data_IF_521332716628
#
_entry.id   IF_521332716628
#
_cell.length_a   1.000
_cell.length_b   1.000
_cell.length_c   1.000
_cell.angle_alpha   90.00
_cell.angle_beta   90.00
_cell.angle_gamma   90.00
#
_symmetry.space_group_name_H-M   'P 1'
#
loop_
_entity.id
_entity.type
_entity.pdbx_description
1 polymer ?
#
# COMPACT_ATOMS: atom_id res chain seq x y z
N UNK A 1 29.46 -0.76 -5.05
CA UNK A 1 28.03 -1.25 -4.71
C UNK A 1 27.24 -0.27 -5.87
N UNK A 2 26.97 -1.12 -6.59
CA UNK A 2 25.58 -0.80 -7.98
C UNK A 2 24.78 -0.50 -7.59
N UNK A 3 24.20 0.62 -7.14
CA UNK A 3 22.98 1.34 -6.47
C UNK A 3 22.00 0.42 -7.74
N UNK A 4 21.34 -0.51 -7.31
CA UNK A 4 19.81 -0.73 -8.20
C UNK A 4 19.23 0.45 -8.76
N UNK A 5 18.85 0.68 -9.85
CA UNK A 5 18.63 1.38 -10.98
C UNK A 5 16.87 1.44 -10.83
N UNK A 6 16.51 2.19 -10.36
CA UNK A 6 14.86 1.50 -9.85
C UNK A 6 14.09 2.88 -11.29
N UNK A 7 13.80 1.44 -12.06
CA UNK A 7 12.82 2.01 -13.18
C UNK A 7 11.53 2.10 -12.97
N UNK A 8 10.90 2.80 -14.28
CA UNK A 8 8.99 2.39 -13.98
C UNK A 8 8.71 2.14 -15.47
N UNK A 9 7.77 1.44 -15.88
CA UNK A 9 7.31 0.90 -17.19
C UNK A 9 6.07 2.04 -17.02
N UNK A 10 5.66 2.15 -18.58
CA UNK A 10 4.84 3.43 -19.35
C UNK A 10 3.87 2.50 -19.21
N UNK A 11 2.76 3.17 -18.68
CA UNK A 11 0.90 2.87 -18.53
C UNK A 11 0.78 2.12 -19.64
N UNK A 12 0.10 1.14 -19.27
CA UNK A 12 -0.54 0.45 -20.95
C UNK A 12 -1.70 0.92 -21.23
N UNK A 13 -1.84 1.41 -23.03
CA UNK A 13 -3.04 1.97 -23.49
C UNK A 13 -4.13 1.52 -22.85
N UNK A 14 -4.27 -0.04 -21.98
CA UNK A 14 -5.28 -0.40 -21.57
C UNK A 14 -4.78 -1.52 -20.30
N UNK A 15 -5.14 -0.83 -19.53
CA UNK A 15 -4.36 -1.44 -17.71
C UNK A 15 -5.54 -2.39 -17.51
N UNK A 16 -4.83 -3.85 -17.81
CA UNK A 16 -5.77 -5.42 -17.11
C UNK A 16 -5.17 -5.97 -15.91
N UNK A 17 -6.32 -5.50 -15.11
CA UNK A 17 -4.87 -6.08 -13.81
C UNK A 17 -5.62 -7.16 -12.75
N UNK A 18 -4.84 -7.67 -12.12
CA UNK A 18 -5.24 -8.49 -11.40
C UNK A 18 -4.95 -8.34 -10.09
N UNK A 19 -5.82 -7.96 -8.45
CA UNK A 19 -5.30 -7.54 -7.41
C UNK A 19 -4.59 -9.05 -6.71
N UNK A 20 -3.50 -8.20 -5.60
CA UNK A 20 -3.04 -9.38 -4.78
C UNK A 20 -2.92 -9.07 -3.38
N UNK A 21 -3.34 -9.59 -1.94
CA UNK A 21 -2.65 -9.13 -0.88
C UNK A 21 -1.29 -9.01 -1.10
N UNK A 22 -0.57 -8.26 0.13
CA UNK A 22 0.69 -8.02 0.20
C UNK A 22 1.34 -9.24 0.82
N UNK A 23 0.48 -10.43 1.82
CA UNK A 23 0.65 -11.43 2.24
C UNK A 23 0.82 -13.01 1.02
N UNK A 24 -0.03 -12.40 0.01
CA UNK A 24 0.32 -12.93 -1.69
C UNK A 24 1.48 -12.89 -2.13
N UNK A 25 2.25 -11.74 -2.99
CA UNK A 25 3.20 -10.63 -2.93
C UNK A 25 4.44 -11.39 -2.47
N UNK A 26 4.06 -11.16 -1.08
CA UNK A 26 5.06 -11.62 -0.21
C UNK A 26 5.51 -13.17 0.13
N UNK A 27 5.02 -14.24 -1.03
CA UNK A 27 4.86 -15.98 -0.92
C UNK A 27 5.10 -15.67 -2.20
N UNK A 28 6.49 -16.56 -2.20
CA UNK A 28 6.80 -16.70 -3.85
C UNK A 28 6.06 -17.78 -4.40
N UNK A 29 5.82 -18.64 -3.50
CA UNK A 29 5.05 -20.08 -3.68
C UNK A 29 3.92 -20.00 -4.59
N UNK A 30 3.08 -18.95 -3.99
CA UNK A 30 1.94 -18.26 -4.82
C UNK A 30 2.08 -17.96 -6.00
N UNK A 31 2.56 -16.38 -5.68
CA UNK A 31 2.78 -15.12 -6.31
C UNK A 31 3.23 -15.63 -8.11
N UNK A 32 4.52 -16.33 -8.12
CA UNK A 32 4.95 -16.59 -9.15
C UNK A 32 3.28 -17.61 -10.06
N UNK A 33 2.92 -18.33 -9.39
CA UNK A 33 1.75 -19.01 -10.49
C UNK A 33 1.10 -17.40 -10.89
N UNK A 34 0.25 -16.38 -10.08
CA UNK A 34 -0.42 -15.61 -10.37
C UNK A 34 0.55 -14.98 -11.48
N UNK A 35 1.79 -14.72 -11.41
CA UNK A 35 2.67 -13.55 -12.33
C UNK A 35 2.87 -14.65 -13.75
N UNK A 36 2.94 -16.13 -13.85
CA UNK A 36 2.86 -16.78 -14.48
C UNK A 36 1.83 -16.38 -15.77
N UNK A 37 0.20 -16.73 -14.91
CA UNK A 37 -0.93 -16.49 -15.70
C UNK A 37 -1.12 -14.92 -16.18
N UNK A 38 -0.40 -14.30 -15.98
CA UNK A 38 -0.49 -13.02 -16.01
C UNK A 38 0.28 -13.22 -17.51
N UNK A 39 1.42 -13.67 -17.56
CA UNK A 39 2.25 -13.73 -18.98
C UNK A 39 1.92 -14.46 -19.86
N UNK A 40 0.81 -15.54 -19.20
CA UNK A 40 0.40 -16.47 -20.20
C UNK A 40 -1.33 -15.94 -21.13
N UNK A 41 -1.78 -14.58 -20.55
CA UNK A 41 -3.10 -14.31 -20.65
C UNK A 41 -3.03 -12.64 -21.15
N UNK A 42 -4.08 -12.08 -21.27
CA UNK A 42 -4.19 -10.72 -21.51
C UNK A 42 -3.88 -9.38 -20.72
N UNK A 43 -3.76 -10.16 -19.12
CA UNK A 43 -3.33 -9.32 -18.62
C UNK A 43 -2.11 -8.95 -18.77
N UNK A 44 -1.56 -7.20 -17.88
CA UNK A 44 -0.55 -6.65 -18.42
C UNK A 44 0.11 -5.95 -17.26
N UNK A 45 -0.89 -6.32 -16.14
CA UNK A 45 -0.65 -4.73 -14.74
C UNK A 45 -1.27 -6.12 -13.22
N UNK A 46 -0.72 -5.89 -12.20
CA UNK A 46 -0.79 -6.19 -11.02
C UNK A 46 -1.00 -5.28 -10.04
N UNK A 47 -1.96 -5.12 -8.79
CA UNK A 47 -2.36 -4.58 -8.23
C UNK A 47 -1.72 -5.20 -6.54
N UNK A 48 -0.75 -4.27 -6.11
CA UNK A 48 -0.13 -5.10 -5.01
C UNK A 48 -0.83 -3.82 -3.70
N UNK A 49 -1.38 -4.62 -2.20
CA UNK A 49 -0.94 -3.81 -1.12
C UNK A 49 0.01 -2.94 -0.50
N UNK A 50 0.02 -1.87 -0.54
CA UNK A 50 1.31 -1.01 -0.06
C UNK A 50 0.88 -0.64 1.53
N UNK A 51 -0.40 -0.61 1.66
CA UNK A 51 -1.04 -0.54 2.65
C UNK A 51 -2.44 -1.25 2.67
N UNK A 52 -2.60 -2.00 3.82
CA UNK A 52 -4.13 -2.66 4.05
C UNK A 52 -4.98 -1.60 5.11
N UNK A 53 -6.32 -2.37 5.56
CA UNK A 53 -6.71 -1.41 6.62
C UNK A 53 -6.32 -1.74 7.80
N UNK A 54 -5.31 -2.79 8.09
CA UNK A 54 -4.39 -3.17 9.61
C UNK A 54 -3.86 -1.67 9.90
N UNK A 55 -3.08 -0.90 8.70
CA UNK A 55 -2.32 0.61 8.47
C UNK A 55 -0.93 -0.12 8.46
N UNK A 56 -0.50 -1.39 8.22
CA UNK A 56 0.88 -1.87 8.45
C UNK A 56 1.34 -1.33 6.49
N UNK A 57 2.58 -0.91 6.67
CA UNK A 57 3.10 -0.93 5.14
C UNK A 57 3.67 -2.25 4.86
N UNK A 58 3.37 -2.59 3.43
CA UNK A 58 3.74 -4.49 3.51
C UNK A 58 5.44 -4.49 3.51
N UNK A 59 6.36 -3.42 3.68
CA UNK A 59 7.61 -3.78 3.36
C UNK A 59 8.67 -2.70 4.02
N UNK A 60 9.50 -2.84 4.34
CA UNK A 60 10.58 -1.75 5.15
C UNK A 60 11.37 -0.78 4.58
N UNK A 61 10.85 0.33 5.33
CA UNK A 61 11.64 1.44 4.32
C UNK A 61 12.83 1.90 4.60
N UNK A 62 13.46 2.71 4.07
CA UNK A 62 14.16 4.01 4.67
C UNK A 62 14.09 4.65 4.95
N UNK A 63 12.59 5.30 4.82
CA UNK A 63 12.23 6.70 4.91
C UNK A 63 12.10 6.79 6.87
N UNK A 64 12.92 7.66 6.67
CA UNK A 64 12.95 8.28 8.83
C UNK A 64 11.48 8.44 9.17
N UNK A 65 10.96 9.06 8.33
CA UNK A 65 9.35 9.71 8.98
C UNK A 65 8.41 8.26 8.63
N UNK A 66 8.54 7.77 7.96
CA UNK A 66 7.52 6.68 8.37
C UNK A 66 8.06 5.63 9.50
N UNK A 67 9.53 5.24 9.45
CA UNK A 67 9.67 4.50 10.47
C UNK A 67 9.39 5.35 12.21
N UNK A 68 9.17 6.23 12.08
CA UNK A 68 8.37 7.19 13.16
C UNK A 68 7.41 6.76 13.81
N UNK A 69 6.47 6.61 12.61
CA UNK A 69 4.95 5.82 13.21
C UNK A 69 5.32 4.53 13.25
N UNK A 70 6.00 3.92 13.35
CA UNK A 70 6.05 1.98 13.10
C UNK A 70 5.53 1.73 12.20
N UNK A 71 4.91 2.00 11.14
CA UNK A 71 3.95 1.25 10.28
C UNK A 71 4.48 0.27 9.40
N UNK A 72 5.68 0.44 9.05
CA UNK A 72 6.40 -0.67 8.11
C UNK A 72 6.69 -2.26 8.71
N UNK A 73 6.28 -3.04 8.16
CA UNK A 73 6.46 -4.32 8.31
C UNK A 73 6.95 -5.07 7.46
N UNK A 74 8.03 -6.21 7.31
CA UNK A 74 8.07 -7.31 6.37
C UNK A 74 7.35 -8.50 6.01
N UNK A 75 6.38 -8.07 5.10
CA UNK A 75 5.39 -8.95 4.80
C UNK A 75 6.54 -9.31 3.08
N UNK A 76 6.82 -7.86 2.29
CA UNK A 76 7.32 -8.52 1.27
C UNK A 76 8.86 -8.20 1.81
N UNK A 77 9.74 -9.44 1.19
CA UNK A 77 10.86 -9.45 1.78
C UNK A 77 12.28 -8.27 1.63
N UNK A 78 11.66 -8.33 0.37
CA UNK A 78 12.71 -7.53 -0.85
C UNK A 78 11.64 -6.42 -1.92
N UNK A 79 10.84 -5.66 -1.52
CA UNK A 79 10.17 -5.21 -2.43
C UNK A 79 10.67 -4.58 -3.98
N UNK A 80 11.86 -4.52 -4.20
CA UNK A 80 12.62 -3.97 -4.74
C UNK A 80 13.04 -4.93 -5.88
N UNK A 81 13.27 -5.87 -5.33
CA UNK A 81 13.66 -7.54 -6.14
C UNK A 81 12.31 -7.92 -6.80
N UNK A 82 10.90 -7.67 -5.99
CA UNK A 82 9.99 -8.35 -6.58
C UNK A 82 9.67 -7.12 -7.58
N UNK A 83 9.31 -6.07 -7.20
CA UNK A 83 8.91 -4.88 -8.63
C UNK A 83 9.91 -5.20 -10.12
N UNK A 84 11.03 -5.18 -9.57
CA UNK A 84 12.37 -5.97 -10.69
C UNK A 84 11.94 -7.11 -11.65
N UNK A 85 11.49 -7.96 -10.86
CA UNK A 85 11.10 -8.75 -11.39
C UNK A 85 9.84 -9.29 -12.72
N UNK A 86 8.98 -8.48 -11.58
CA UNK A 86 7.53 -7.58 -12.90
C UNK A 86 7.90 -7.52 -13.83
N UNK A 87 8.87 -5.95 -13.86
CA UNK A 87 8.82 -5.31 -14.67
C UNK A 87 9.59 -5.97 -15.85
N UNK A 88 10.58 -6.99 -15.43
CA UNK A 88 11.28 -7.68 -16.63
C UNK A 88 10.35 -8.73 -17.46
N UNK A 89 9.09 -8.76 -16.33
CA UNK A 89 8.14 -9.42 -17.46
C UNK A 89 7.31 -8.37 -18.00
N UNK A 90 7.49 -7.12 -18.16
CA UNK A 90 6.22 -6.17 -19.00
C UNK A 90 5.26 -6.00 -17.96
N UNK A 91 5.73 -6.26 -16.60
CA UNK A 91 3.97 -5.96 -15.96
C UNK A 91 3.92 -5.03 -15.36
N UNK A 92 2.85 -3.60 -15.52
CA UNK A 92 2.35 -2.94 -14.56
C UNK A 92 2.19 -2.71 -13.38
N UNK A 93 2.66 -2.48 -12.69
CA UNK A 93 2.88 -2.41 -11.08
C UNK A 93 2.09 -1.31 -10.25
N UNK A 94 1.15 -1.55 -9.90
CA UNK A 94 0.18 -0.58 -9.53
C UNK A 94 0.16 -0.89 -8.08
N UNK A 95 0.64 0.50 -7.13
CA UNK A 95 0.79 0.11 -5.27
C UNK A 95 -0.86 0.95 -4.29
N UNK A 96 -1.45 -0.20 -4.37
CA UNK A 96 -2.54 0.35 -3.23
C UNK A 96 -2.52 0.79 -2.23
N UNK A 97 -3.10 1.68 -1.72
CA UNK A 97 -2.86 2.40 -0.15
C UNK A 97 -4.27 2.72 0.54
N UNK A 98 -4.53 1.82 1.73
CA UNK A 98 -5.81 2.27 2.05
C UNK A 98 -5.64 3.44 3.15
N UNK A 99 -6.26 4.45 2.82
CA UNK A 99 -5.80 5.90 2.74
C UNK A 99 -6.15 6.00 4.63
N UNK A 100 -7.48 6.26 4.70
CA UNK A 100 -7.91 6.20 6.33
C UNK A 100 -8.77 4.82 6.87
N UNK A 101 -8.55 3.88 6.31
CA UNK A 101 -8.22 2.91 7.01
C UNK A 101 -7.23 2.84 7.56
N UNK A 102 -6.92 2.52 9.17
CA UNK A 102 -5.79 2.02 9.65
C UNK A 102 -5.64 1.93 10.94
N UNK A 103 -5.54 0.67 11.57
CA UNK A 103 -6.10 0.08 12.74
C UNK A 103 -4.85 0.35 13.63
N UNK A 104 -3.89 0.11 12.92
CA UNK A 104 -2.15 0.04 13.69
C UNK A 104 -1.88 1.78 14.22
N UNK A 105 -2.52 2.56 13.28
CA UNK A 105 -1.97 3.75 13.75
C UNK A 105 -2.76 5.07 14.66
N UNK A 106 -3.66 4.55 14.11
CA UNK A 106 -5.28 4.56 14.99
C UNK A 106 -4.47 4.17 16.49
N UNK A 107 -4.62 3.10 16.86
CA UNK A 107 -4.26 2.63 18.05
C UNK A 107 -2.75 3.18 18.36
N UNK A 108 -1.64 3.75 17.59
CA UNK A 108 -0.64 4.19 18.12
C UNK A 108 -1.01 5.51 18.56
N UNK A 109 -1.47 6.63 18.27
CA UNK A 109 -2.14 8.10 17.69
C UNK A 109 -3.59 8.06 17.46
N UNK A 110 -4.02 7.72 18.99
CA UNK A 110 -5.45 7.97 18.77
C UNK A 110 -6.13 9.35 18.52
N UNK A 111 -5.18 10.59 18.40
CA UNK A 111 -5.68 11.89 18.45
C UNK A 111 -5.54 12.17 17.01
N UNK A 112 -5.46 11.20 15.71
CA UNK A 112 -5.59 11.23 14.32
C UNK A 112 -6.76 10.97 14.05
N UNK A 113 -7.28 9.92 14.87
CA UNK A 113 -8.33 9.01 14.29
C UNK A 113 -10.04 9.72 14.71
N UNK A 114 -10.69 9.50 13.87
CA UNK A 114 -12.23 9.34 13.89
C UNK A 114 -12.66 9.55 15.23
N UNK A 115 -13.18 9.98 15.84
CA UNK A 115 -13.83 10.28 17.05
C UNK A 115 -15.52 10.27 16.89
N UNK A 116 -15.93 9.56 18.39
CA UNK A 116 -17.42 9.71 18.39
C UNK A 116 -17.86 11.21 18.91
N UNK A 117 -18.87 11.66 18.26
CA UNK A 117 -19.28 13.40 19.12
C UNK A 117 -20.06 12.96 20.33
N UNK A 118 -20.53 11.66 20.65
CA UNK A 118 -21.36 11.46 21.86
C UNK A 118 -20.44 11.35 23.24
N UNK A 119 -19.41 10.86 22.76
CA UNK A 119 -17.87 10.45 24.05
C UNK A 119 -17.05 10.80 24.08
N UNK A 120 -16.69 10.85 22.44
CA UNK A 120 -14.94 11.75 21.82
C UNK A 120 -13.90 10.30 22.20
N UNK A 121 -14.57 9.30 22.00
CA UNK A 121 -13.68 8.04 21.74
C UNK A 121 -13.71 7.41 19.94
N UNK A 122 -12.79 6.76 20.06
CA UNK A 122 -12.66 6.29 18.81
C UNK A 122 -13.71 6.39 18.09
N UNK A 123 -14.35 6.15 16.93
CA UNK A 123 -15.17 5.71 16.05
C UNK A 123 -14.67 4.58 15.25
N UNK A 124 -15.55 3.72 15.41
CA UNK A 124 -15.58 2.19 14.29
C UNK A 124 -16.18 1.95 13.52
N UNK A 125 -16.40 1.25 12.42
CA UNK A 125 -17.08 0.76 11.59
C UNK A 125 -17.84 -0.47 12.09
N UNK A 126 -19.10 -0.78 11.51
CA UNK A 126 -19.56 -1.96 11.68
C UNK A 126 -18.73 -3.44 11.88
N UNK A 127 -17.41 -3.47 10.93
CA UNK A 127 -16.74 -4.19 11.39
C UNK A 127 -15.45 -4.33 12.20
N UNK A 128 -15.38 -3.31 12.70
CA UNK A 128 -14.63 -2.69 14.13
C UNK A 128 -13.46 -2.33 13.82
N UNK A 129 -13.37 -1.49 12.73
CA UNK A 129 -12.16 -0.95 11.84
C UNK A 129 -12.16 0.34 12.42
N UNK A 130 -11.16 0.74 12.94
CA UNK A 130 -10.63 2.41 13.24
C UNK A 130 -10.56 2.79 11.91
N UNK A 131 -10.61 4.48 11.93
CA UNK A 131 -10.65 5.72 11.14
C UNK A 131 -9.60 6.42 11.38
N UNK A 132 -8.29 7.03 10.39
CA UNK A 132 -7.96 8.23 10.51
C UNK A 132 -8.56 9.26 9.93
N UNK A 133 -8.53 10.57 10.96
CA UNK A 133 -9.64 11.47 10.56
C UNK A 133 -8.85 12.15 8.96
N UNK A 134 -9.99 12.39 8.36
CA UNK A 134 -10.30 12.57 6.98
C UNK A 134 -9.10 14.31 7.14
N UNK A 135 -9.40 14.69 7.99
CA UNK A 135 -9.21 16.28 8.22
C UNK A 135 -7.70 16.42 8.57
N UNK A 136 -7.06 15.39 8.89
CA UNK A 136 -5.93 15.79 9.52
C UNK A 136 -4.94 15.64 8.40
N UNK A 137 -4.36 17.44 8.67
CA UNK A 137 -3.23 17.03 7.84
C UNK A 137 -1.84 16.70 8.07
N UNK A 138 -1.94 15.84 9.29
CA UNK A 138 -0.93 15.11 9.66
C UNK A 138 -1.25 13.70 8.96
N UNK A 139 -2.58 13.23 8.98
CA UNK A 139 -2.58 11.92 8.30
C UNK A 139 -2.38 12.34 6.64
N UNK A 140 -2.52 13.29 6.15
CA UNK A 140 -2.23 13.99 5.05
C UNK A 140 -1.31 13.65 4.30
N UNK A 141 0.17 14.24 5.24
CA UNK A 141 1.28 14.41 5.22
C UNK A 141 2.58 13.02 4.85
N UNK A 142 1.31 12.06 6.36
CA UNK A 142 1.96 10.72 6.22
C UNK A 142 1.51 10.14 5.14
N UNK A 143 0.18 9.90 4.16
CA UNK A 143 -0.34 9.63 3.39
C UNK A 143 0.64 9.73 2.14
N UNK A 144 1.23 11.04 1.68
CA UNK A 144 1.81 11.36 0.96
C UNK A 144 3.55 10.70 0.84
N UNK A 145 3.78 10.87 2.12
CA UNK A 145 5.09 10.25 2.68
C UNK A 145 5.51 8.44 2.21
N UNK A 146 4.29 7.60 2.37
CA UNK A 146 4.10 6.25 1.88
C UNK A 146 4.13 6.43 0.56
N UNK A 147 3.25 7.37 -0.60
CA UNK A 147 2.83 7.50 -2.01
C UNK A 147 4.76 8.06 -2.50
N UNK A 148 5.54 8.56 -1.96
CA UNK A 148 6.70 8.93 -2.42
C UNK A 148 7.55 8.03 -2.28
N UNK A 149 7.54 7.32 -1.14
CA UNK A 149 8.55 5.89 -0.89
C UNK A 149 8.25 5.16 -1.39
N UNK A 150 6.85 4.69 -2.02
CA UNK A 150 6.36 3.75 -2.87
C UNK A 150 6.63 3.59 -4.36
N UNK A 151 7.08 5.09 -4.98
CA UNK A 151 7.21 5.14 -6.05
C UNK A 151 8.92 5.55 -5.62
N UNK A 152 9.58 5.36 -5.03
CA UNK A 152 10.87 5.54 -4.95
C UNK A 152 11.17 4.12 -4.59
N UNK A 153 10.42 3.10 -4.40
CA UNK A 153 10.98 1.69 -4.84
C UNK A 153 10.60 1.11 -5.99
N UNK A 154 9.56 1.54 -6.64
CA UNK A 154 9.63 0.79 -8.17
C UNK A 154 8.22 1.03 -8.53
N UNK A 155 6.82 1.04 -7.66
CA UNK A 155 6.02 1.27 -7.94
C UNK A 155 5.35 2.05 -9.01
N UNK A 156 4.72 1.46 -10.16
CA UNK A 156 4.41 2.70 -11.39
C UNK A 156 2.89 3.59 -11.19
N UNK A 157 2.06 3.19 -10.44
CA UNK A 157 1.11 3.82 -10.13
C UNK A 157 1.06 3.79 -8.74
N UNK A 158 -0.41 4.68 -8.31
CA UNK A 158 -0.47 4.91 -6.87
C UNK A 158 -2.03 4.92 -6.71
N UNK A 159 -2.78 3.77 -6.39
CA UNK A 159 -4.01 3.84 -5.88
C UNK A 159 -4.32 4.35 -4.63
N UNK A 160 -4.88 5.11 -4.24
CA UNK A 160 -5.75 5.93 -2.46
C UNK A 160 -6.74 5.63 -2.65
N UNK A 161 -7.49 4.25 -2.39
CA UNK A 161 -8.64 3.59 -1.86
C UNK A 161 -9.22 3.83 -0.50
N UNK A 162 -10.28 4.07 -0.11
CA UNK A 162 -11.22 3.99 1.36
C UNK A 162 -10.57 5.60 1.09
N UNK A 163 -10.45 6.95 0.47
CA UNK A 163 -10.35 8.50 0.35
C UNK A 163 -11.66 8.96 0.70
N UNK A 164 -11.98 8.90 2.05
CA UNK A 164 -13.30 8.87 2.44
C UNK A 164 -13.65 9.30 4.28
N UNK A 165 -14.41 10.36 3.87
CA UNK A 165 -15.16 9.71 5.67
C UNK A 165 -15.73 8.46 5.65
N UNK A 166 -15.98 7.77 7.06
CA UNK A 166 -16.48 6.81 7.12
C UNK A 166 -17.26 7.28 7.31
N UNK A 167 -19.01 6.13 6.69
CA UNK A 167 -20.17 6.21 7.23
C UNK A 167 -20.62 4.38 7.44
N UNK A 168 -21.40 4.23 8.47
CA UNK A 168 -22.30 3.35 8.49
C UNK A 168 -24.27 3.32 7.85
#
# INVERSE_FOLDING_TARGET
>A
EVKDVITHIATPSAVKAIYISSWVAGTPSISERLYKMIDDTELNAVIIDIKDYTGRISFITDNKKLETFGSPQSRIRDIKALIKNLHDRNIYVIGRISSFQDAYLVNARPELAVKKRTDGKVWKDRKGISWLDPGSEEVWKYLVEIGNDSYNVGFDELNFDYIRFPSD
#
